data_IF_965587441969
#
_entry.id   IF_965587441969
#
_cell.length_a   1.000
_cell.length_b   1.000
_cell.length_c   1.000
_cell.angle_alpha   90.00
_cell.angle_beta   90.00
_cell.angle_gamma   90.00
#
_symmetry.space_group_name_H-M   'P 1'
#
loop_
_entity.id
_entity.type
_entity.pdbx_description
1 polymer ?
#
# COMPACT_ATOMS: atom_id res chain seq x y z
N UNK A 1 -7.36 19.79 -69.41
CA UNK A 1 -6.12 19.28 -68.68
C UNK A 1 -6.29 18.50 -67.73
N UNK A 2 -5.77 17.11 -68.00
CA UNK A 2 -5.00 16.29 -69.12
C UNK A 2 -5.37 15.18 -69.23
N UNK A 3 -5.89 14.32 -70.45
CA UNK A 3 -6.31 13.12 -70.16
C UNK A 3 -5.44 12.37 -70.87
N UNK A 4 -4.44 11.18 -70.36
CA UNK A 4 -2.85 11.04 -71.11
C UNK A 4 -3.74 9.48 -71.41
N UNK A 5 -3.49 9.21 -72.35
CA UNK A 5 -3.89 7.39 -72.73
C UNK A 5 -2.44 7.11 -73.13
N UNK A 6 -2.56 5.97 -72.53
CA UNK A 6 -1.36 4.86 -72.62
C UNK A 6 -1.77 3.65 -73.41
N UNK A 7 -1.71 3.47 -74.78
CA UNK A 7 -2.21 2.18 -75.43
C UNK A 7 -1.27 1.32 -75.81
N UNK A 8 -0.49 0.13 -75.59
CA UNK A 8 -0.01 -1.42 -76.19
C UNK A 8 -0.78 -2.76 -75.30
N UNK A 9 -1.56 -3.33 -75.88
CA UNK A 9 -1.58 -4.07 -76.67
C UNK A 9 -0.82 -5.36 -76.86
N UNK A 10 -1.11 -6.31 -76.06
CA UNK A 10 -1.16 -7.70 -76.23
C UNK A 10 0.68 -8.26 -76.36
N UNK A 11 1.17 -8.80 -75.73
CA UNK A 11 1.75 -10.16 -76.53
C UNK A 11 1.53 -11.51 -74.93
N UNK A 12 0.23 -11.96 -74.93
CA UNK A 12 0.04 -13.28 -74.63
C UNK A 12 1.36 -14.59 -75.16
N UNK A 13 2.31 -14.63 -74.59
CA UNK A 13 3.63 -15.55 -74.91
C UNK A 13 3.08 -16.61 -73.90
N UNK A 14 2.77 -17.35 -74.61
CA UNK A 14 2.67 -18.94 -73.88
C UNK A 14 3.75 -19.56 -72.68
N UNK A 15 3.72 -19.50 -71.69
CA UNK A 15 4.93 -20.26 -71.06
C UNK A 15 5.16 -21.62 -71.95
N UNK A 16 6.34 -21.91 -72.17
CA UNK A 16 6.31 -23.75 -72.48
C UNK A 16 6.28 -24.51 -71.49
N UNK A 17 5.25 -25.38 -71.68
CA UNK A 17 4.95 -26.52 -70.54
C UNK A 17 6.28 -26.92 -70.42
N UNK A 18 6.98 -27.15 -69.69
CA UNK A 18 8.29 -27.67 -69.28
C UNK A 18 7.73 -29.01 -68.67
N UNK A 19 7.84 -30.24 -69.10
CA UNK A 19 7.71 -31.56 -68.70
C UNK A 19 8.28 -31.06 -67.14
N UNK A 20 7.22 -31.28 -66.17
CA UNK A 20 7.53 -31.57 -64.93
C UNK A 20 8.53 -32.64 -64.85
N UNK A 21 9.68 -33.24 -64.69
CA UNK A 21 10.38 -34.54 -64.03
C UNK A 21 10.01 -34.39 -63.01
N UNK A 22 9.28 -35.72 -62.69
CA UNK A 22 9.00 -35.90 -61.42
C UNK A 22 10.62 -36.75 -60.70
N UNK A 23 11.42 -35.53 -60.30
CA UNK A 23 12.46 -35.45 -59.55
C UNK A 23 11.86 -36.55 -58.49
N UNK A 24 11.91 -36.89 -58.17
CA UNK A 24 11.85 -38.26 -56.44
C UNK A 24 13.26 -37.71 -56.01
N UNK A 25 12.86 -36.95 -54.91
CA UNK A 25 13.64 -36.19 -53.67
C UNK A 25 15.28 -37.52 -53.64
N UNK A 26 16.35 -37.08 -53.56
CA UNK A 26 17.35 -38.18 -53.46
C UNK A 26 17.08 -38.08 -51.79
N UNK A 27 17.53 -39.21 -51.39
CA UNK A 27 17.60 -39.44 -49.77
C UNK A 27 18.50 -38.73 -49.23
N UNK A 28 19.63 -38.67 -49.81
CA UNK A 28 20.62 -37.27 -49.24
C UNK A 28 19.96 -36.00 -49.04
N UNK A 29 18.83 -35.38 -49.62
CA UNK A 29 18.21 -34.25 -49.56
C UNK A 29 17.51 -34.23 -48.69
N UNK A 30 16.30 -35.17 -48.45
CA UNK A 30 16.06 -35.33 -47.41
C UNK A 30 16.39 -35.10 -45.98
N UNK A 31 17.49 -36.01 -45.88
CA UNK A 31 18.39 -35.79 -44.88
C UNK A 31 19.04 -34.63 -44.11
N UNK A 32 19.58 -34.09 -45.22
CA UNK A 32 20.39 -32.49 -45.55
C UNK A 32 18.63 -31.46 -45.06
N UNK A 33 17.66 -31.56 -45.28
CA UNK A 33 16.37 -30.86 -44.88
C UNK A 33 16.16 -31.05 -43.53
N UNK A 34 15.95 -31.91 -42.90
CA UNK A 34 15.68 -32.61 -41.65
C UNK A 34 16.68 -32.01 -41.14
N UNK A 35 18.04 -32.26 -41.03
CA UNK A 35 19.07 -31.79 -40.56
C UNK A 35 19.32 -29.99 -40.01
N UNK A 36 19.14 -29.64 -41.32
CA UNK A 36 18.82 -27.95 -40.72
C UNK A 36 17.82 -27.42 -40.30
N UNK A 37 16.67 -28.48 -40.60
CA UNK A 37 15.00 -28.23 -39.34
C UNK A 37 15.14 -28.49 -38.17
N UNK A 38 16.17 -29.86 -37.77
CA UNK A 38 16.81 -29.68 -36.79
C UNK A 38 17.38 -28.85 -35.46
N UNK A 39 18.67 -28.36 -36.37
CA UNK A 39 19.29 -27.04 -36.28
C UNK A 39 18.50 -26.23 -35.82
N UNK A 40 17.75 -25.43 -36.52
CA UNK A 40 16.97 -24.81 -36.41
C UNK A 40 15.59 -24.88 -35.14
N UNK A 41 15.04 -26.12 -35.71
CA UNK A 41 14.12 -26.06 -34.01
C UNK A 41 14.82 -25.35 -32.93
N UNK A 42 15.71 -26.29 -32.40
CA UNK A 42 16.40 -26.90 -31.63
C UNK A 42 17.15 -25.26 -31.20
N UNK A 43 17.53 -24.52 -32.15
CA UNK A 43 18.27 -22.70 -32.06
C UNK A 43 16.65 -21.84 -31.57
N UNK A 44 15.39 -22.35 -32.19
CA UNK A 44 14.44 -21.56 -31.66
C UNK A 44 13.85 -21.90 -30.41
N UNK A 45 13.92 -23.03 -30.19
CA UNK A 45 13.74 -23.69 -28.69
C UNK A 45 14.97 -22.99 -27.73
N UNK A 46 16.01 -23.08 -27.99
CA UNK A 46 16.85 -21.94 -27.29
C UNK A 46 16.46 -20.71 -26.61
N UNK A 47 16.48 -20.05 -27.98
CA UNK A 47 15.43 -18.47 -28.01
C UNK A 47 14.48 -18.39 -27.19
N UNK A 48 13.88 -19.19 -27.32
CA UNK A 48 12.28 -18.87 -26.75
C UNK A 48 12.53 -19.24 -25.23
N UNK A 49 13.57 -20.09 -24.60
CA UNK A 49 13.35 -20.03 -23.18
C UNK A 49 14.54 -19.21 -22.63
N UNK A 50 15.13 -18.59 -23.47
CA UNK A 50 15.94 -17.50 -23.16
C UNK A 50 15.10 -16.39 -22.71
N UNK A 51 14.57 -16.02 -24.00
CA UNK A 51 13.26 -15.39 -23.36
C UNK A 51 11.90 -15.29 -22.48
N UNK A 52 12.17 -16.27 -22.22
CA UNK A 52 11.17 -16.63 -21.29
C UNK A 52 11.46 -16.27 -19.85
N UNK A 53 12.81 -16.80 -20.00
CA UNK A 53 13.28 -17.00 -18.35
C UNK A 53 13.90 -15.17 -18.16
N UNK A 54 14.14 -14.43 -19.13
CA UNK A 54 14.49 -13.45 -19.24
C UNK A 54 13.52 -12.36 -19.17
N UNK A 55 12.06 -12.65 -19.58
CA UNK A 55 10.78 -11.80 -19.27
C UNK A 55 10.04 -12.62 -17.51
N UNK A 56 10.45 -13.72 -17.29
CA UNK A 56 10.35 -13.96 -15.64
C UNK A 56 11.00 -13.23 -14.63
N UNK A 57 12.32 -12.74 -14.80
CA UNK A 57 13.18 -12.12 -13.79
C UNK A 57 13.10 -10.25 -14.51
N UNK A 58 12.40 -9.82 -14.99
CA UNK A 58 11.89 -8.52 -15.31
C UNK A 58 11.01 -8.48 -14.57
N UNK A 59 9.78 -9.29 -14.65
CA UNK A 59 8.60 -9.53 -13.76
C UNK A 59 8.94 -9.36 -12.57
N UNK A 60 10.03 -10.16 -12.04
CA UNK A 60 10.33 -9.97 -10.45
C UNK A 60 10.71 -8.54 -10.26
N UNK A 61 11.79 -8.25 -10.84
CA UNK A 61 12.59 -7.36 -10.55
C UNK A 61 11.16 -5.89 -10.62
N UNK A 62 10.53 -5.42 -11.43
CA UNK A 62 9.29 -4.74 -11.20
C UNK A 62 8.36 -5.04 -10.19
N UNK A 63 8.04 -6.43 -9.57
CA UNK A 63 7.39 -6.22 -8.62
C UNK A 63 7.77 -6.21 -7.50
N UNK A 64 8.78 -6.14 -7.45
CA UNK A 64 9.91 -5.67 -6.38
C UNK A 64 9.95 -4.24 -5.49
N UNK A 65 10.26 -3.49 -7.13
CA UNK A 65 10.04 -2.09 -7.58
C UNK A 65 8.78 -2.08 -6.74
N UNK A 66 7.68 -2.37 -7.08
CA UNK A 66 6.71 -1.77 -7.27
C UNK A 66 6.05 -1.82 -5.78
N UNK A 67 6.40 -3.56 -5.20
CA UNK A 67 6.34 -3.22 -3.71
C UNK A 67 6.66 -2.72 -2.95
N UNK A 68 8.35 -1.66 -3.04
CA UNK A 68 9.05 -0.72 -1.95
C UNK A 68 8.33 0.57 -2.39
N UNK A 69 7.70 0.94 -3.16
CA UNK A 69 7.19 2.19 -4.05
C UNK A 69 5.81 2.10 -2.74
N UNK A 70 4.87 1.16 -3.00
CA UNK A 70 3.85 1.38 -2.33
C UNK A 70 4.08 0.97 -0.47
N UNK A 71 4.75 0.46 -0.03
CA UNK A 71 5.60 0.92 0.98
C UNK A 71 5.65 2.41 1.22
N UNK A 72 6.55 2.37 0.75
CA UNK A 72 7.23 3.90 0.89
C UNK A 72 5.87 5.36 0.96
N UNK A 73 5.05 5.08 -0.04
CA UNK A 73 3.88 5.82 -0.07
C UNK A 73 2.96 5.79 0.99
N UNK A 74 3.10 4.12 1.45
CA UNK A 74 1.54 4.20 2.51
C UNK A 74 2.89 4.41 3.97
N UNK A 75 3.74 4.95 4.20
CA UNK A 75 4.97 5.36 5.46
C UNK A 75 4.21 6.68 5.66
N UNK A 76 4.47 7.21 3.94
CA UNK A 76 4.32 8.77 3.57
C UNK A 76 2.73 9.25 4.09
N UNK A 77 1.75 8.71 3.47
CA UNK A 77 0.43 8.91 3.69
C UNK A 77 0.15 8.84 5.42
N UNK A 78 0.64 7.92 6.26
CA UNK A 78 0.23 7.29 7.23
C UNK A 78 0.67 8.24 8.62
N UNK A 79 2.24 8.62 7.73
CA UNK A 79 2.65 10.22 8.53
C UNK A 79 2.20 11.24 8.35
N UNK A 80 1.66 11.56 7.45
CA UNK A 80 1.25 13.00 7.19
C UNK A 80 0.20 13.17 7.71
N UNK A 81 -0.95 12.21 7.60
CA UNK A 81 -2.34 12.02 8.07
C UNK A 81 -2.32 11.53 9.10
N UNK A 82 -1.37 11.52 10.54
CA UNK A 82 -1.72 10.98 11.81
C UNK A 82 -2.45 12.10 12.50
N UNK A 83 -3.38 11.71 13.18
CA UNK A 83 -3.81 12.51 14.33
C UNK A 83 -3.01 13.10 15.74
N UNK A 84 -3.79 14.15 16.41
CA UNK A 84 -2.58 14.58 17.21
C UNK A 84 -2.60 13.78 18.68
N UNK A 85 -3.31 12.37 18.45
CA UNK A 85 -3.52 11.78 19.36
C UNK A 85 -3.01 10.42 19.53
N UNK A 86 -1.73 10.29 18.38
CA UNK A 86 -1.19 9.07 18.20
C UNK A 86 -0.10 9.89 18.82
N UNK A 87 0.50 8.32 19.56
CA UNK A 87 1.81 8.40 20.04
C UNK A 87 3.10 7.11 19.38
N UNK A 88 4.47 7.64 18.90
CA UNK A 88 5.01 6.77 18.23
C UNK A 88 6.27 6.95 19.23
N UNK A 89 6.90 5.24 19.12
CA UNK A 89 7.63 4.67 20.08
C UNK A 89 8.49 3.72 19.31
N UNK A 90 9.86 4.16 19.52
CA UNK A 90 10.77 3.87 18.76
C UNK A 90 11.57 2.84 19.57
N UNK A 91 11.77 1.51 19.56
CA UNK A 91 12.59 0.50 20.36
C UNK A 91 13.70 -0.31 19.75
N UNK A 92 14.72 -0.28 19.80
CA UNK A 92 15.97 -1.15 20.03
C UNK A 92 15.78 -2.15 20.10
N UNK A 93 16.03 -3.29 19.22
CA UNK A 93 15.58 -4.78 19.93
C UNK A 93 16.92 -5.33 19.54
N UNK A 94 17.24 -6.13 21.22
CA UNK A 94 18.36 -7.07 21.52
C UNK A 94 18.97 -7.44 20.13
N UNK A 95 20.17 -7.64 19.63
CA UNK A 95 20.62 -8.14 18.51
C UNK A 95 21.02 -9.40 18.70
N UNK A 96 21.45 -10.20 19.96
CA UNK A 96 21.29 -11.16 20.74
C UNK A 96 20.15 -12.33 20.19
N UNK A 97 19.06 -11.32 20.05
CA UNK A 97 17.50 -12.43 19.88
C UNK A 97 17.52 -12.77 18.58
N UNK A 98 17.08 -14.19 18.13
CA UNK A 98 17.53 -15.32 17.07
C UNK A 98 16.22 -14.74 16.48
N UNK A 99 15.11 -14.19 17.00
CA UNK A 99 14.07 -14.11 15.99
C UNK A 99 13.53 -12.78 16.02
N UNK A 100 13.77 -11.46 16.50
CA UNK A 100 13.82 -9.95 16.69
C UNK A 100 15.08 -9.34 16.61
N UNK A 101 15.56 -9.45 15.61
CA UNK A 101 17.23 -7.83 15.62
C UNK A 101 16.25 -7.16 14.28
N UNK A 102 16.95 -5.73 15.17
CA UNK A 102 16.70 -4.14 14.54
C UNK A 102 15.64 -3.88 15.00
N UNK A 103 14.83 -2.88 14.68
CA UNK A 103 14.13 -1.74 15.54
C UNK A 103 12.42 -1.87 15.70
N UNK A 104 12.07 -1.98 16.29
CA UNK A 104 10.49 -1.35 16.62
C UNK A 104 9.97 -0.59 16.45
N UNK A 105 9.16 -0.43 15.63
CA UNK A 105 8.41 1.28 15.21
C UNK A 105 6.81 0.91 15.84
N UNK A 106 6.02 1.27 17.13
CA UNK A 106 4.99 0.89 17.54
C UNK A 106 4.22 2.57 17.09
N UNK A 107 2.94 2.68 16.63
CA UNK A 107 2.02 3.50 16.46
C UNK A 107 0.96 3.19 17.10
N UNK A 108 0.55 4.40 17.96
CA UNK A 108 -0.36 4.13 18.88
C UNK A 108 -1.30 5.29 18.59
N UNK A 109 -2.60 5.08 18.86
CA UNK A 109 -3.55 6.49 19.06
C UNK A 109 -4.15 6.62 17.49
N UNK A 110 -3.62 6.38 16.32
CA UNK A 110 -3.64 6.30 14.96
C UNK A 110 -4.77 5.10 14.12
N UNK A 111 -5.88 5.16 14.21
CA UNK A 111 -6.57 4.64 13.57
C UNK A 111 -6.93 4.06 12.21
N UNK A 112 -5.99 5.25 11.60
CA UNK A 112 -5.92 4.91 9.90
C UNK A 112 -4.51 4.86 9.42
N UNK A 113 -3.47 4.11 10.75
CA UNK A 113 -1.96 4.04 10.47
C UNK A 113 -2.20 2.78 9.89
N UNK A 114 -1.47 2.51 8.75
CA UNK A 114 -1.52 1.22 7.92
C UNK A 114 -2.36 0.56 7.66
N UNK A 115 -3.88 1.04 7.14
CA UNK A 115 -4.87 0.19 7.32
C UNK A 115 -4.83 -0.73 5.76
N UNK A 116 -4.77 -2.44 6.34
CA UNK A 116 -5.15 -2.94 5.84
C UNK A 116 -6.41 -3.90 6.51
N UNK A 117 -6.23 -4.96 5.35
CA UNK A 117 -7.84 -6.18 6.03
C UNK A 117 -8.96 -5.63 5.70
N UNK A 118 -10.04 -6.53 6.05
CA UNK A 118 -11.30 -5.87 6.43
C UNK A 118 -11.83 -4.89 7.08
N UNK A 119 -10.71 -4.54 7.80
CA UNK A 119 -11.08 -3.13 9.34
C UNK A 119 -9.95 -2.19 8.84
N UNK A 120 -10.28 -1.39 7.72
CA UNK A 120 -8.84 -0.68 7.69
C UNK A 120 -8.67 0.47 9.01
N UNK A 121 -9.94 0.69 9.26
CA UNK A 121 -9.53 1.14 10.82
C UNK A 121 -9.67 0.77 11.99
N UNK A 122 -8.77 0.68 12.90
CA UNK A 122 -8.02 0.29 14.03
C UNK A 122 -7.34 1.32 14.92
N UNK A 123 -8.07 1.27 16.27
CA UNK A 123 -7.38 1.74 17.63
C UNK A 123 -6.41 0.94 18.03
N UNK A 124 -5.96 -0.21 17.52
CA UNK A 124 -5.16 -1.24 18.27
C UNK A 124 -3.61 -0.62 17.47
N UNK A 125 -2.38 -0.77 18.43
CA UNK A 125 -1.32 -0.36 18.05
C UNK A 125 -0.70 -0.87 17.06
N UNK A 126 -0.35 -0.18 15.45
CA UNK A 126 0.23 -0.71 14.90
C UNK A 126 1.98 -0.95 15.01
N UNK A 127 2.53 -2.45 14.87
CA UNK A 127 4.34 -2.08 15.27
C UNK A 127 4.08 -2.60 14.10
N UNK A 128 5.24 -2.49 13.28
CA UNK A 128 6.46 -2.47 12.56
C UNK A 128 7.72 -3.32 12.72
N UNK A 129 8.28 -3.87 12.00
CA UNK A 129 9.53 -4.95 12.38
C UNK A 129 9.89 -5.82 11.70
N UNK A 130 11.51 -5.92 11.54
CA UNK A 130 11.66 -6.93 10.78
C UNK A 130 11.47 -8.39 11.58
N UNK A 131 11.63 -9.38 10.57
CA UNK A 131 11.34 -10.85 11.18
C UNK A 131 12.88 -11.75 10.32
N UNK A 132 12.94 -12.49 10.77
CA UNK A 132 14.15 -13.25 9.94
C UNK A 132 13.59 -14.27 9.21
N UNK A 133 14.34 -14.09 8.17
CA UNK A 133 13.39 -15.53 7.12
C UNK A 133 13.81 -16.31 7.05
N UNK A 134 12.47 -17.43 7.64
CA UNK A 134 12.62 -18.95 8.02
C UNK A 134 13.52 -19.64 7.03
N UNK A 135 13.87 -19.88 6.15
CA UNK A 135 14.49 -20.08 5.28
C UNK A 135 16.12 -19.80 5.92
N UNK A 136 16.51 -19.07 6.06
CA UNK A 136 17.57 -18.32 6.48
C UNK A 136 18.33 -18.02 5.37
N UNK A 137 17.52 -17.34 4.64
CA UNK A 137 18.36 -16.80 3.30
C UNK A 137 19.18 -15.74 3.46
N UNK A 138 20.42 -15.53 2.59
CA UNK A 138 21.20 -14.37 3.06
C UNK A 138 21.43 -14.12 1.47
N UNK A 139 22.04 -12.42 1.61
CA UNK A 139 22.04 -11.82 0.68
C UNK A 139 24.18 -12.24 -0.23
N UNK A 140 24.12 -11.89 -0.95
CA UNK A 140 25.75 -11.63 -2.05
C UNK A 140 27.02 -11.21 -0.65
N UNK A 141 26.28 -10.93 -0.24
CA UNK A 141 27.29 -10.22 1.37
C UNK A 141 27.52 -10.53 2.34
N UNK A 142 26.74 -12.39 2.57
CA UNK A 142 26.32 -12.82 3.70
C UNK A 142 25.52 -12.08 4.78
N UNK A 143 24.70 -10.96 4.48
CA UNK A 143 23.70 -10.48 5.09
C UNK A 143 22.28 -11.03 5.28
N UNK A 144 22.03 -11.54 6.48
CA UNK A 144 20.44 -11.77 6.73
C UNK A 144 19.75 -11.24 6.18
N UNK A 145 18.84 -12.23 5.50
CA UNK A 145 17.31 -11.73 5.01
C UNK A 145 16.16 -11.66 5.59
N UNK A 146 15.48 -10.58 5.74
CA UNK A 146 14.61 -10.57 6.33
C UNK A 146 13.10 -9.99 5.53
N UNK A 147 11.90 -10.44 6.50
CA UNK A 147 10.74 -9.39 6.22
C UNK A 147 10.55 -8.17 6.84
N UNK A 148 10.35 -7.51 6.15
CA UNK A 148 9.56 -6.13 6.70
C UNK A 148 7.76 -6.34 6.80
N UNK A 149 7.55 -6.97 8.22
CA UNK A 149 6.34 -6.90 9.07
C UNK A 149 5.54 -6.07 9.20
N UNK A 150 3.97 -6.45 9.47
CA UNK A 150 3.07 -5.92 10.46
C UNK A 150 2.22 -6.22 11.63
N UNK A 151 2.32 -6.14 12.57
CA UNK A 151 1.88 -6.72 13.48
C UNK A 151 0.70 -5.82 14.46
N UNK A 152 -0.52 -6.17 13.84
CA UNK A 152 -1.57 -5.62 14.69
C UNK A 152 -2.38 -6.37 15.32
N UNK A 153 -3.17 -6.59 16.34
CA UNK A 153 -4.24 -7.27 16.97
C UNK A 153 -5.32 -7.95 16.22
N UNK A 154 -6.08 -6.79 15.25
CA UNK A 154 -7.20 -6.81 14.94
C UNK A 154 -6.99 -7.42 13.30
N UNK A 155 -5.83 -8.05 13.02
CA UNK A 155 -5.64 -7.86 11.48
C UNK A 155 -5.55 -9.89 11.26
N UNK A 156 -4.79 -9.78 12.20
CA UNK A 156 -4.77 -11.52 12.37
C UNK A 156 -5.83 -12.06 13.76
N UNK A 157 -6.90 -12.35 13.60
CA UNK A 157 -7.33 -13.00 14.53
C UNK A 157 -7.08 -14.12 15.66
N UNK A 158 -6.94 -14.60 16.63
CA UNK A 158 -5.90 -15.34 17.44
C UNK A 158 -7.33 -16.50 17.52
N UNK A 159 -8.76 -16.07 17.19
CA UNK A 159 -9.29 -17.29 17.31
C UNK A 159 -10.80 -17.09 16.09
N UNK A 160 -11.22 -17.83 15.52
CA UNK A 160 -12.30 -17.61 14.88
C UNK A 160 -13.83 -17.41 15.43
N UNK A 161 -14.48 -16.99 14.61
CA UNK A 161 -15.70 -16.31 14.73
C UNK A 161 -16.69 -17.33 15.68
N UNK A 162 -16.22 -18.38 16.11
CA UNK A 162 -16.74 -19.67 16.65
C UNK A 162 -15.84 -19.69 18.54
N UNK A 163 -15.12 -18.93 18.58
CA UNK A 163 -14.26 -18.80 19.79
C UNK A 163 -12.87 -20.01 19.80
N UNK A 164 -13.04 -20.82 18.48
CA UNK A 164 -11.84 -21.70 18.27
C UNK A 164 -10.70 -21.14 18.15
N UNK A 165 -9.41 -21.77 18.72
CA UNK A 165 -8.15 -21.31 18.15
C UNK A 165 -7.84 -21.99 16.38
N UNK A 166 -7.59 -20.71 16.22
CA UNK A 166 -6.95 -20.88 14.34
C UNK A 166 -5.64 -21.21 14.37
N UNK A 167 -5.45 -22.81 13.62
CA UNK A 167 -4.66 -23.99 13.70
C UNK A 167 -2.96 -23.21 13.53
N UNK A 168 -2.48 -22.84 15.09
CA UNK A 168 -1.50 -22.24 14.71
C UNK A 168 -0.16 -22.69 14.22
N UNK A 169 0.23 -21.56 13.46
CA UNK A 169 1.77 -22.44 12.73
C UNK A 169 2.68 -22.52 13.91
N UNK A 170 3.14 -22.91 14.54
CA UNK A 170 4.36 -22.61 15.67
C UNK A 170 5.82 -22.68 14.98
N UNK A 171 6.20 -22.87 13.92
CA UNK A 171 7.17 -22.07 13.13
C UNK A 171 6.64 -21.58 11.71
N UNK A 172 7.95 -20.89 11.02
CA UNK A 172 7.68 -19.86 9.74
C UNK A 172 7.16 -18.86 9.92
N UNK A 173 6.92 -18.05 9.24
CA UNK A 173 6.71 -16.33 9.14
C UNK A 173 5.41 -15.76 9.63
N UNK A 174 4.32 -17.33 9.72
CA UNK A 174 2.81 -16.89 10.53
C UNK A 174 2.90 -17.22 11.55
N UNK A 175 4.33 -17.98 12.61
CA UNK A 175 4.08 -18.15 13.76
C UNK A 175 3.98 -17.17 14.64
N UNK A 176 3.66 -16.80 16.05
CA UNK A 176 3.57 -15.80 16.86
C UNK A 176 4.96 -15.99 17.27
N UNK A 177 5.24 -14.51 17.71
CA UNK A 177 6.52 -14.28 18.73
C UNK A 177 6.26 -14.80 19.77
N UNK A 178 7.58 -14.19 20.41
CA UNK A 178 8.01 -14.35 22.07
C UNK A 178 6.55 -14.38 22.30
N UNK A 179 5.86 -12.81 22.28
CA UNK A 179 5.32 -11.88 22.73
C UNK A 179 3.50 -12.31 22.49
N UNK A 180 3.65 -13.41 21.38
CA UNK A 180 1.97 -14.15 21.05
C UNK A 180 1.68 -13.32 20.26
N UNK A 181 2.68 -12.61 19.34
CA UNK A 181 2.09 -11.34 18.13
C UNK A 181 2.25 -12.02 16.94
N UNK A 182 1.26 -11.41 16.06
CA UNK A 182 1.17 -12.25 14.92
C UNK A 182 1.70 -11.17 13.47
N UNK A 183 2.38 -11.84 12.95
CA UNK A 183 3.23 -10.60 11.99
C UNK A 183 3.05 -11.06 10.92
N UNK A 184 2.19 -10.05 9.90
CA UNK A 184 1.90 -9.55 8.46
C UNK A 184 2.90 -9.52 7.60
N UNK A 185 3.24 -10.26 6.74
CA UNK A 185 4.93 -9.52 5.27
C UNK A 185 3.99 -8.76 4.86
N UNK A 186 4.92 -7.22 5.23
CA UNK A 186 4.87 -6.03 3.67
C UNK A 186 5.32 -6.18 2.41
N UNK A 187 6.76 -6.42 3.09
CA UNK A 187 8.27 -6.75 1.81
C UNK A 187 8.69 -7.78 2.30
N UNK A 188 9.39 -8.78 1.39
CA UNK A 188 10.25 -9.93 1.07
C UNK A 188 11.94 -9.16 1.01
N UNK A 189 13.33 -10.15 1.47
CA UNK A 189 14.40 -9.67 0.83
C UNK A 189 14.58 -8.47 1.63
N UNK A 190 14.40 -7.85 2.74
CA UNK A 190 15.03 -6.82 3.48
C UNK A 190 16.29 -7.02 3.86
N UNK A 191 16.99 -6.70 3.54
CA UNK A 191 18.74 -6.73 4.35
C UNK A 191 18.65 -6.02 5.74
N UNK A 192 18.29 -4.33 5.28
CA UNK A 192 18.02 -3.70 6.86
C UNK A 192 16.93 -2.81 6.94
N UNK A 193 16.50 -2.60 8.00
CA UNK A 193 15.33 -1.19 8.34
C UNK A 193 15.82 -0.74 9.22
N UNK A 194 15.83 0.47 9.01
CA UNK A 194 16.19 1.73 10.15
C UNK A 194 15.84 2.74 10.56
N UNK A 195 15.31 3.17 11.31
CA UNK A 195 13.99 4.59 11.71
C UNK A 195 15.00 5.38 12.70
N UNK A 196 14.89 7.07 12.15
CA UNK A 196 15.52 7.83 13.08
C UNK A 196 14.56 9.05 12.86
N UNK A 197 14.25 9.53 14.09
CA UNK A 197 13.51 10.58 14.53
C UNK A 197 14.46 12.22 15.07
N UNK A 198 13.99 12.98 14.33
CA UNK A 198 14.15 14.18 13.95
C UNK A 198 14.20 15.22 15.53
N UNK A 199 14.55 15.25 16.61
CA UNK A 199 14.72 16.47 18.00
C UNK A 199 14.89 17.76 17.24
N UNK A 200 13.81 18.55 17.01
CA UNK A 200 14.34 20.04 16.93
C UNK A 200 15.53 20.59 17.58
N UNK A 201 14.58 20.43 19.47
CA UNK A 201 15.47 21.46 20.66
C UNK A 201 16.61 20.94 20.53
N UNK A 202 17.01 19.95 19.91
CA UNK A 202 18.74 19.62 20.50
C UNK A 202 19.10 18.90 18.95
N UNK A 203 18.92 19.27 17.68
CA UNK A 203 19.18 19.48 16.37
C UNK A 203 19.79 17.57 16.16
N UNK A 204 19.49 17.11 16.65
CA UNK A 204 19.82 15.20 16.56
C UNK A 204 18.96 15.07 15.75
N UNK A 205 19.63 13.70 15.79
CA UNK A 205 19.36 12.42 14.95
C UNK A 205 19.00 11.30 15.90
N UNK A 206 17.39 10.57 16.35
CA UNK A 206 17.60 9.70 17.63
C UNK A 206 17.28 8.31 17.02
N UNK A 207 17.70 7.20 17.06
CA UNK A 207 17.43 5.88 17.03
C UNK A 207 16.72 4.85 18.32
N UNK A 208 16.06 5.67 19.11
CA UNK A 208 15.09 5.72 19.84
C UNK A 208 14.23 6.74 20.47
N UNK A 209 12.92 6.62 20.45
CA UNK A 209 12.28 7.46 20.82
C UNK A 209 10.84 7.17 21.71
N UNK A 210 10.77 7.77 22.85
CA UNK A 210 9.66 7.22 23.64
C UNK A 210 9.27 9.14 24.41
N UNK A 211 9.69 10.07 23.33
CA UNK A 211 8.82 11.39 24.05
C UNK A 211 7.22 11.65 23.32
N UNK A 212 6.67 12.25 24.62
CA UNK A 212 5.51 12.51 24.63
C UNK A 212 5.57 13.90 23.19
N UNK A 213 6.16 14.58 23.08
CA UNK A 213 5.94 15.10 22.13
C UNK A 213 6.55 15.08 20.68
N UNK A 214 6.39 15.38 19.59
CA UNK A 214 6.26 14.28 18.26
C UNK A 214 7.67 14.83 17.27
N UNK A 215 8.42 14.09 17.17
CA UNK A 215 9.57 14.16 16.27
C UNK A 215 9.01 15.37 15.18
N UNK A 216 9.68 16.13 14.73
CA UNK A 216 10.02 17.10 14.04
C UNK A 216 9.89 16.45 12.28
N UNK A 217 10.92 15.56 12.15
CA UNK A 217 11.22 14.38 11.30
C UNK A 217 11.20 13.02 11.37
N UNK A 218 10.71 12.19 10.46
CA UNK A 218 11.21 10.79 10.35
C UNK A 218 11.63 10.02 9.23
N UNK A 219 12.69 9.89 9.57
CA UNK A 219 13.46 9.20 8.73
C UNK A 219 13.50 7.68 8.47
N UNK A 220 13.90 6.87 7.91
CA UNK A 220 13.43 5.69 7.04
C UNK A 220 14.78 5.47 6.03
N UNK A 221 15.39 4.62 6.50
CA UNK A 221 16.50 4.00 5.68
C UNK A 221 15.88 2.16 5.23
N UNK A 222 15.57 2.06 4.29
CA UNK A 222 15.46 0.83 3.72
C UNK A 222 16.90 0.03 2.81
N UNK A 223 17.36 -0.80 3.09
CA UNK A 223 18.24 -1.46 2.41
C UNK A 223 17.83 -2.68 2.36
N UNK A 224 17.37 -3.04 0.66
CA UNK A 224 17.18 -4.41 -0.28
C UNK A 224 18.27 -5.23 -0.07
N UNK A 225 17.81 -6.74 -0.47
CA UNK A 225 18.76 -7.27 -1.17
C UNK A 225 19.53 -7.27 -2.51
N UNK A 226 20.52 -7.21 -2.59
CA UNK A 226 21.91 -7.20 -3.55
C UNK A 226 21.72 -5.26 -3.89
N UNK A 227 20.75 -5.11 -3.34
CA UNK A 227 21.12 -3.13 -3.23
C UNK A 227 22.76 -2.68 -2.22
N UNK A 228 23.71 -2.08 -2.71
CA UNK A 228 24.65 -1.32 -1.82
C UNK A 228 24.25 -0.49 -1.06
N UNK A 229 23.30 0.56 -1.82
CA UNK A 229 22.87 2.07 -1.25
C UNK A 229 21.15 2.14 -0.19
N UNK A 230 21.06 2.36 1.01
CA UNK A 230 20.06 2.17 0.98
C UNK A 230 18.89 3.34 0.87
N UNK A 231 17.96 2.97 0.15
CA UNK A 231 16.80 3.57 0.07
C UNK A 231 16.45 4.68 1.25
N UNK A 232 16.83 5.84 1.06
CA UNK A 232 16.41 6.72 2.10
C UNK A 232 15.16 7.47 2.04
N UNK A 233 14.25 7.99 2.93
CA UNK A 233 13.09 8.32 2.59
C UNK A 233 12.98 9.70 4.29
N UNK A 234 12.32 11.00 4.06
CA UNK A 234 12.41 12.02 5.47
C UNK A 234 10.90 12.30 5.34
N UNK A 235 10.14 11.86 6.24
CA UNK A 235 8.88 12.67 6.46
C UNK A 235 8.55 13.45 7.20
N UNK A 236 7.69 14.52 7.13
CA UNK A 236 7.61 15.72 8.11
C UNK A 236 6.20 15.22 8.57
N UNK A 237 6.16 15.42 10.14
CA UNK A 237 4.95 15.30 10.87
C UNK A 237 3.87 16.18 10.94
N UNK A 238 2.72 16.32 11.23
CA UNK A 238 1.72 17.04 11.09
C UNK A 238 2.29 18.17 12.53
N UNK A 239 2.68 19.43 12.65
CA UNK A 239 2.76 20.03 13.94
C UNK A 239 1.38 20.46 14.25
N UNK A 240 0.82 20.13 15.42
CA UNK A 240 -0.48 20.80 15.60
C UNK A 240 -0.54 21.30 16.92
N UNK A 241 -0.24 23.14 16.10
CA UNK A 241 -0.28 23.99 17.03
C UNK A 241 -1.28 24.09 17.77
N UNK A 242 -2.10 23.96 19.05
CA UNK A 242 -3.13 24.36 19.21
C UNK A 242 -2.92 25.72 19.50
N UNK A 243 -3.17 26.57 19.06
CA UNK A 243 -3.90 28.31 18.91
C UNK A 243 -5.12 28.58 20.09
N UNK A 244 -4.56 28.44 21.20
CA UNK A 244 -5.22 29.04 22.06
C UNK A 244 -6.30 29.88 21.87
N UNK A 245 -8.02 29.57 21.63
CA UNK A 245 -8.75 29.87 20.78
C UNK A 245 -8.81 31.27 22.11
N UNK A 246 -8.51 32.33 21.17
CA UNK A 246 -9.26 33.90 22.14
C UNK A 246 -10.68 33.63 22.77
N UNK A 247 -10.92 32.80 24.33
CA UNK A 247 -12.42 33.00 24.82
C UNK A 247 -12.01 34.59 25.02
N UNK A 248 -12.95 34.98 24.57
CA UNK A 248 -13.25 36.53 25.74
C UNK A 248 -13.64 35.70 26.91
N UNK A 249 -12.83 36.02 27.58
CA UNK A 249 -12.80 36.04 28.91
C UNK A 249 -14.13 37.39 29.27
N UNK A 250 -15.52 37.28 29.18
CA UNK A 250 -15.93 38.13 29.62
C UNK A 250 -15.45 38.82 31.04
N UNK A 251 -14.76 39.59 31.52
CA UNK A 251 -14.34 39.81 33.09
C UNK A 251 -15.95 40.00 33.69
N UNK A 252 -15.85 39.47 34.20
CA UNK A 252 -17.13 39.67 35.32
C UNK A 252 -15.96 40.56 36.49
N UNK A 253 -16.52 42.20 36.23
CA UNK A 253 -15.75 43.42 36.92
C UNK A 253 -17.01 43.44 38.25
N UNK A 254 -16.44 42.16 39.09
CA UNK A 254 -16.87 42.54 40.07
C UNK A 254 -16.15 43.84 41.19
N UNK A 255 -17.63 44.67 40.71
CA UNK A 255 -17.48 45.74 41.55
C UNK A 255 -18.69 45.67 42.78
N UNK A 256 -17.34 45.64 44.41
CA UNK A 256 -17.98 45.22 45.69
C UNK A 256 -17.42 46.50 46.28
N UNK A 257 -18.60 47.22 46.44
CA UNK A 257 -18.79 48.33 47.55
C UNK A 257 -17.71 49.59 48.14
N UNK A 258 -18.61 51.03 48.17
CA UNK A 258 -18.97 51.33 49.52
C UNK A 258 -19.86 52.55 49.60
N UNK A 259 -20.40 52.33 50.88
CA UNK A 259 -21.68 53.95 51.54
C UNK A 259 -20.55 55.11 51.31
N UNK A 260 -21.93 56.62 50.96
CA UNK A 260 -21.84 57.12 51.86
C UNK A 260 -23.09 58.46 51.52
N UNK A 261 -24.29 58.44 51.70
CA UNK A 261 -24.92 59.81 52.34
C UNK A 261 -25.43 61.06 51.79
N UNK A 262 -26.54 61.23 52.24
CA UNK A 262 -26.59 63.06 51.79
C UNK A 262 -28.19 63.20 50.32
N UNK A 263 -29.15 63.12 50.63
CA UNK A 263 -30.35 64.52 51.28
C UNK A 263 -30.50 65.28 50.12
N UNK A 264 -31.86 65.32 49.70
CA UNK A 264 -32.67 66.61 49.56
C UNK A 264 -33.15 66.11 47.93
N UNK A 265 -34.42 66.49 48.21
CA UNK A 265 -35.50 67.33 47.38
C UNK A 265 -36.57 66.69 46.56
N UNK A 266 -37.47 66.55 46.66
CA UNK A 266 -38.84 67.09 46.12
C UNK A 266 -39.18 67.44 44.41
N UNK A 267 -39.67 66.63 43.76
CA UNK A 267 -41.21 67.02 42.81
C UNK A 267 -41.86 66.18 41.91
N UNK A 268 -42.90 66.06 42.27
CA UNK A 268 -44.71 66.48 41.32
C UNK A 268 -44.04 65.57 40.00
N UNK A 269 -45.73 64.68 39.88
CA UNK A 269 -46.10 64.86 38.74
C UNK A 269 -46.14 64.39 37.44
N UNK A 270 -47.15 63.22 36.94
CA UNK A 270 -48.86 63.55 36.95
C UNK A 270 -48.51 63.03 35.72
N UNK A 271 -49.88 61.76 35.28
CA UNK A 271 -50.52 61.22 34.12
C UNK A 271 -49.77 61.50 32.47
N UNK A 272 -50.58 60.52 31.86
CA UNK A 272 -51.13 59.88 31.75
C UNK A 272 -51.17 58.80 29.99
N UNK A 273 -52.20 58.08 29.68
CA UNK A 273 -52.78 57.39 28.36
C UNK A 273 -52.36 58.04 26.88
N UNK A 274 -52.51 56.88 26.59
CA UNK A 274 -53.03 57.24 24.85
C UNK A 274 -51.74 56.83 23.68
N UNK A 275 -52.15 55.77 23.06
CA UNK A 275 -52.82 55.32 22.08
C UNK A 275 -53.05 55.87 20.67
N UNK A 276 -52.52 54.93 19.96
CA UNK A 276 -52.31 55.77 18.42
C UNK A 276 -51.37 54.81 17.77
N UNK A 277 -51.74 53.65 16.88
CA UNK A 277 -51.48 53.59 15.72
C UNK A 277 -52.39 54.30 14.65
N UNK A 278 -52.87 54.37 13.49
CA UNK A 278 -51.68 53.96 12.25
C UNK A 278 -51.73 54.72 11.06
N UNK A 279 -50.82 54.44 10.00
CA UNK A 279 -51.14 55.12 8.75
C UNK A 279 -49.86 56.20 8.94
N UNK A 280 -49.21 56.79 7.45
CA UNK A 280 -48.73 56.01 6.09
C UNK A 280 -48.23 56.78 5.56
N UNK A 281 -47.54 56.33 4.24
CA UNK A 281 -47.60 56.49 2.89
C UNK A 281 -46.36 57.83 2.64
N UNK A 282 -45.37 57.48 2.44
CA UNK A 282 -44.15 57.82 1.01
C UNK A 282 -43.02 57.10 1.06
N UNK A 283 -43.23 56.52 -0.82
CA UNK A 283 -42.16 55.93 -1.45
C UNK A 283 -41.38 57.00 -2.37
N UNK A 284 -41.03 56.77 -3.80
CA UNK A 284 -39.91 55.98 -3.31
C UNK A 284 -38.81 56.29 -4.44
N UNK A 285 -37.59 56.06 -4.77
CA UNK A 285 -36.44 56.41 -5.62
C UNK A 285 -35.61 55.63 -5.54
N UNK A 286 -35.32 54.76 -6.56
CA UNK A 286 -34.27 55.48 -7.61
C UNK A 286 -33.09 54.43 -7.61
N UNK A 287 -32.31 53.59 -7.52
CA UNK A 287 -32.58 53.37 -9.27
C UNK A 287 -31.07 53.58 -9.97
N UNK A 288 -30.82 52.49 -9.80
CA UNK A 288 -28.93 52.61 -10.66
C UNK A 288 -28.61 51.19 -11.06
N UNK A 289 -29.39 50.24 -11.74
CA UNK A 289 -29.07 49.40 -13.02
C UNK A 289 -28.42 50.31 -14.12
N UNK A 290 -27.18 49.51 -15.09
CA UNK A 290 -27.46 50.58 -15.62
C UNK A 290 -25.89 50.09 -17.03
N UNK A 291 -25.64 50.14 -18.14
CA UNK A 291 -25.51 48.92 -19.21
C UNK A 291 -24.98 49.06 -20.33
N UNK A 292 -24.79 48.21 -21.23
CA UNK A 292 -23.76 47.91 -22.59
C UNK A 292 -22.22 47.49 -22.64
N UNK A 293 -22.50 46.21 -23.01
CA UNK A 293 -21.65 46.02 -24.32
C UNK A 293 -22.09 44.59 -25.10
N UNK A 294 -22.28 44.32 -26.15
CA UNK A 294 -22.77 43.53 -26.57
C UNK A 294 -21.99 42.30 -27.84
N UNK A 295 -22.36 41.45 -27.96
CA UNK A 295 -22.24 41.06 -29.76
C UNK A 295 -20.77 40.12 -29.95
N UNK A 296 -20.50 39.27 -30.79
CA UNK A 296 -21.29 38.05 -30.86
C UNK A 296 -20.32 36.83 -32.18
N UNK A 297 -20.89 35.65 -32.55
CA UNK A 297 -19.94 35.41 -33.76
C UNK A 297 -19.73 33.78 -33.41
N UNK A 298 -20.56 32.67 -33.48
CA UNK A 298 -20.18 31.39 -34.24
C UNK A 298 -20.04 31.56 -35.60
N UNK A 299 -19.83 30.66 -36.71
CA UNK A 299 -20.19 29.22 -36.43
C UNK A 299 -19.70 28.13 -37.08
N UNK A 300 -19.57 26.59 -37.01
CA UNK A 300 -19.41 25.52 -37.78
C UNK A 300 -18.08 24.80 -37.81
N UNK A 301 -18.58 23.69 -37.06
CA UNK A 301 -18.46 22.03 -38.14
C UNK A 301 -17.51 21.68 -38.85
N UNK A 302 -17.87 20.55 -39.31
CA UNK A 302 -18.05 19.39 -38.83
C UNK A 302 -17.49 18.12 -39.21
N UNK A 303 -18.21 16.65 -38.25
CA UNK A 303 -17.95 15.55 -39.14
C UNK A 303 -16.71 14.49 -38.80
N UNK A 304 -16.77 13.29 -38.13
CA UNK A 304 -17.53 11.92 -38.51
C UNK A 304 -16.49 10.78 -37.83
N UNK A 305 -16.71 9.76 -37.92
CA UNK A 305 -17.28 8.72 -37.31
C UNK A 305 -16.86 7.34 -37.70
N UNK A 306 -17.78 6.57 -36.46
CA UNK A 306 -17.26 4.90 -36.75
C UNK A 306 -17.06 4.34 -35.12
N UNK A 307 -17.36 3.80 -34.39
CA UNK A 307 -18.51 2.92 -35.00
C UNK A 307 -17.61 1.40 -34.18
N UNK A 308 -18.16 0.65 -33.33
CA UNK A 308 -17.80 -0.49 -33.23
C UNK A 308 -19.30 -0.91 -32.26
N UNK A 309 -20.34 -1.80 -32.68
CA UNK A 309 -21.17 -2.68 -31.72
C UNK A 309 -20.85 -4.36 -31.54
N UNK A 310 -20.40 -4.45 -30.50
CA UNK A 310 -20.46 -6.13 -29.99
C UNK A 310 -19.52 -6.85 -29.02
N UNK A 311 -20.10 -7.34 -28.16
CA UNK A 311 -19.64 -7.70 -26.52
C UNK A 311 -20.77 -9.04 -26.79
N UNK A 312 -20.85 -10.13 -27.66
CA UNK A 312 -22.13 -11.35 -27.58
C UNK A 312 -21.90 -11.69 -25.94
N UNK A 313 -22.96 -11.92 -25.46
CA UNK A 313 -23.48 -12.78 -24.27
C UNK A 313 -22.97 -14.16 -24.70
N UNK A 314 -22.09 -14.93 -23.75
CA UNK A 314 -21.85 -16.15 -24.27
C UNK A 314 -22.23 -16.73 -22.87
N UNK A 315 -23.61 -17.36 -22.94
CA UNK A 315 -24.70 -17.92 -22.15
C UNK A 315 -23.94 -19.39 -22.53
N UNK A 316 -23.43 -20.21 -21.79
CA UNK A 316 -22.73 -21.92 -21.79
C UNK A 316 -23.07 -22.80 -20.44
N UNK A 317 -24.52 -22.97 -20.40
CA UNK A 317 -25.02 -24.37 -19.61
C UNK A 317 -24.16 -25.60 -20.85
N UNK A 318 -23.36 -26.27 -19.96
CA UNK A 318 -23.75 -27.89 -19.75
C UNK A 318 -23.03 -28.81 -19.33
N UNK A 319 -23.45 -29.73 -19.45
CA UNK A 319 -23.52 -30.89 -18.04
C UNK A 319 -23.02 -31.79 -17.87
N UNK A 320 -23.26 -32.42 -16.75
CA UNK A 320 -22.80 -34.08 -16.56
C UNK A 320 -21.47 -34.17 -16.00
N UNK A 321 -21.39 -34.49 -14.49
CA UNK A 321 -21.75 -35.94 -14.40
C UNK A 321 -20.23 -37.06 -14.33
N UNK A 322 -20.29 -37.50 -13.39
CA UNK A 322 -19.93 -38.86 -13.06
C UNK A 322 -18.74 -39.34 -11.92
N UNK A 323 -17.96 -39.96 -11.60
CA UNK A 323 -18.01 -40.68 -10.20
C UNK A 323 -16.31 -40.85 -9.93
N UNK A 324 -15.96 -40.94 -8.60
CA UNK A 324 -15.31 -42.16 -7.51
C UNK A 324 -13.81 -42.67 -8.21
N UNK A 325 -13.05 -42.75 -7.39
CA UNK A 325 -11.93 -43.34 -7.15
C UNK A 325 -11.31 -43.01 -5.69
N UNK A 326 -11.70 -42.95 -4.78
CA UNK A 326 -11.01 -44.46 -3.76
C UNK A 326 -9.55 -44.39 -4.32
N UNK A 327 -9.14 -44.40 -2.95
CA UNK A 327 -7.36 -44.59 -3.04
C UNK A 327 -7.11 -44.49 -1.49
N UNK A 328 -6.32 -44.89 -0.67
CA UNK A 328 -6.69 -45.79 0.72
C UNK A 328 -5.76 -44.43 1.90
N UNK A 329 -6.35 -45.02 3.07
CA UNK A 329 -5.70 -44.96 4.27
C UNK A 329 -4.75 -45.29 4.72
N UNK A 330 -3.60 -44.99 5.09
CA UNK A 330 -2.94 -45.85 6.48
C UNK A 330 -3.63 -45.26 7.75
N UNK A 331 -4.79 -46.24 8.52
CA UNK A 331 -3.75 -47.43 9.66
C UNK A 331 -2.13 -47.01 9.77
N UNK A 332 -2.19 -46.59 11.41
CA UNK A 332 -2.60 -47.01 12.72
C UNK A 332 -1.39 -47.82 13.43
N UNK A 333 -1.25 -47.31 14.05
CA UNK A 333 -0.18 -48.24 15.42
C UNK A 333 0.79 -46.73 16.19
N UNK A 334 1.00 -46.56 17.19
CA UNK A 334 0.90 -47.06 18.55
C UNK A 334 1.50 -47.49 19.16
N UNK A 335 2.49 -46.61 19.96
CA UNK A 335 2.96 -47.18 21.34
C UNK A 335 4.37 -47.18 21.66
N UNK A 336 5.27 -46.61 22.26
CA UNK A 336 5.95 -47.02 23.48
C UNK A 336 7.54 -47.27 23.51
N UNK A 337 8.15 -46.44 23.99
CA UNK A 337 9.20 -46.97 25.09
C UNK A 337 10.48 -47.94 24.94
N UNK A 338 11.74 -47.13 25.07
CA UNK A 338 12.39 -47.43 25.82
C UNK A 338 13.53 -45.78 25.67
N UNK A 339 13.78 -45.64 27.03
CA UNK A 339 14.80 -45.94 28.20
C UNK A 339 16.20 -46.11 27.99
N UNK A 340 16.88 -45.53 28.35
CA UNK A 340 18.21 -44.67 27.91
C UNK A 340 18.91 -44.01 29.48
N UNK A 341 18.88 -43.80 30.58
CA UNK A 341 19.19 -43.29 31.73
C UNK A 341 20.91 -44.06 31.41
N UNK A 342 21.96 -42.47 31.17
CA UNK A 342 23.08 -42.74 31.34
C UNK A 342 23.87 -41.93 32.93
N UNK A 343 24.09 -42.87 33.40
CA UNK A 343 24.48 -42.08 34.91
C UNK A 343 26.24 -41.45 34.27
N UNK A 344 26.44 -40.65 35.08
CA UNK A 344 27.55 -40.12 35.50
C UNK A 344 27.68 -38.85 36.25
N UNK A 345 27.55 -38.36 37.79
CA UNK A 345 28.97 -38.75 39.02
C UNK A 345 29.96 -38.27 38.80
N UNK A 346 30.51 -37.51 39.86
CA UNK A 346 31.61 -36.75 39.86
C UNK A 346 31.47 -35.49 40.09
N UNK A 347 31.24 -34.76 40.81
CA UNK A 347 32.70 -35.08 42.57
C UNK A 347 33.31 -34.43 41.54
N UNK A 348 34.02 -33.07 42.74
CA UNK A 348 33.50 -32.62 44.28
C UNK A 348 34.26 -31.36 44.46
N UNK A 349 34.73 -30.79 45.78
CA UNK A 349 35.68 -29.99 46.33
C UNK A 349 35.10 -28.35 46.03
N UNK A 350 35.18 -27.81 47.04
CA UNK A 350 36.29 -26.65 47.63
C UNK A 350 35.31 -25.22 46.91
#
# INVERSE_FOLDING_TARGET
MNCVKNPWTSMFTSPPSSSRRRAAFTLMEIVIAMTILGMITGTLFALIQGSVKGAAEIERIQRENDSINRFLDLCRKTFTTMPSTATLTLSLLDPNSPTTSGQELTISGAPHSFGFGFNPLSYQDTILGLRPDPAGATDQNGAALNYLCLSREDLIPKTDESGLAMRQETEGLSAPDEQGRYWMPLLPEVASLKWRFFKEDDETWLEEWDDSNWPALIEVQLLMKDRTLPIRMVYSVPQILLTQGTGTSSGSSGGASNQNNATGGTNSGGGSSGGGRPGGQGGPGGGNAGPNAPGGGGPGRPGGPGGDPGRPGGGGNSPGGGPGSSGPRPSGGGASSAGASVSGQGGGNR
#
